data_IF_605376717445
#
_entry.id   IF_605376717445
#
_cell.length_a   1.000
_cell.length_b   1.000
_cell.length_c   1.000
_cell.angle_alpha   90.00
_cell.angle_beta   90.00
_cell.angle_gamma   90.00
#
_symmetry.space_group_name_H-M   'P 1'
#
loop_
_entity.id
_entity.type
_entity.pdbx_description
1 polymer ?
#
# COMPACT_ATOMS: atom_id res chain seq x y z
N UNK A 1 22.98 5.38 1.01
CA UNK A 1 21.17 5.22 1.21
C UNK A 1 20.37 6.53 1.60
N UNK A 2 21.13 6.60 3.19
CA UNK A 2 20.64 7.52 4.23
C UNK A 2 20.67 9.06 3.44
N UNK A 3 22.20 9.65 2.91
CA UNK A 3 22.05 11.14 2.06
C UNK A 3 20.82 11.19 1.52
N UNK A 4 21.02 10.11 0.09
CA UNK A 4 19.78 10.49 -1.03
C UNK A 4 18.32 10.36 -0.02
N UNK A 5 18.17 9.67 0.56
CA UNK A 5 16.96 9.26 1.39
C UNK A 5 16.12 10.76 2.22
N UNK A 6 17.59 11.64 2.63
CA UNK A 6 17.63 13.14 2.94
C UNK A 6 17.33 14.09 1.96
N UNK A 7 17.85 13.49 1.13
CA UNK A 7 18.12 14.55 -0.03
C UNK A 7 16.62 14.66 -0.35
N UNK A 8 15.83 13.67 -0.69
CA UNK A 8 14.98 13.84 -1.86
C UNK A 8 13.46 13.90 -0.68
N UNK A 9 13.83 13.41 0.77
CA UNK A 9 12.50 14.46 1.55
C UNK A 9 13.05 15.68 1.73
N UNK A 10 13.77 16.55 1.64
CA UNK A 10 14.37 17.70 1.79
C UNK A 10 13.96 18.42 0.45
N UNK A 11 13.94 18.12 -0.82
CA UNK A 11 13.34 18.72 -1.71
C UNK A 11 11.66 18.53 -1.62
N UNK A 12 11.34 17.54 -1.21
CA UNK A 12 9.80 17.69 -1.59
C UNK A 12 9.28 18.25 -0.59
N UNK A 13 10.17 18.84 0.62
CA UNK A 13 9.23 19.74 1.78
C UNK A 13 9.35 21.37 1.06
N UNK A 14 10.88 21.24 0.26
CA UNK A 14 11.39 21.91 -0.03
C UNK A 14 9.77 22.40 -1.22
N UNK A 15 9.62 21.99 -2.00
CA UNK A 15 8.36 21.73 -3.28
C UNK A 15 7.07 22.71 -2.55
N UNK A 16 6.77 21.57 -1.36
CA UNK A 16 5.73 21.84 -0.35
C UNK A 16 5.67 23.34 -0.09
N UNK A 17 6.72 23.85 1.13
CA UNK A 17 7.11 25.00 1.32
C UNK A 17 7.11 25.90 0.83
N UNK A 18 7.35 26.02 -1.06
CA UNK A 18 7.59 27.19 -1.67
C UNK A 18 6.09 27.30 -2.01
N UNK A 19 5.36 26.14 -2.75
CA UNK A 19 4.10 26.03 -3.27
C UNK A 19 3.08 26.48 -1.89
N UNK A 20 3.18 26.58 -0.82
CA UNK A 20 2.41 26.83 -0.09
C UNK A 20 2.83 28.69 0.98
N UNK A 21 4.06 29.31 0.53
CA UNK A 21 4.11 30.78 0.27
C UNK A 21 3.94 31.53 -0.93
N UNK A 22 4.35 31.00 -2.09
CA UNK A 22 3.52 31.66 -3.46
C UNK A 22 2.10 31.20 -3.55
N UNK A 23 1.79 30.58 -2.66
CA UNK A 23 -0.41 30.18 -2.79
C UNK A 23 -0.59 31.75 -2.38
N UNK A 24 -1.72 32.16 -3.68
CA UNK A 24 -2.30 33.36 -2.87
C UNK A 24 -3.26 32.70 -2.21
N UNK A 25 -3.28 33.86 -0.49
CA UNK A 25 -3.58 33.53 0.68
C UNK A 25 -5.35 34.53 0.66
N UNK A 26 -6.39 33.23 0.02
CA UNK A 26 -7.94 34.07 0.06
C UNK A 26 -8.44 33.55 1.20
N UNK A 27 -9.22 34.32 1.30
CA UNK A 27 -10.14 33.94 2.75
C UNK A 27 -11.31 32.89 2.15
N UNK A 28 -11.04 31.62 2.31
CA UNK A 28 -12.18 30.89 2.00
C UNK A 28 -12.97 30.83 2.51
N UNK A 29 -14.21 30.85 1.54
CA UNK A 29 -15.18 31.12 1.73
C UNK A 29 -15.92 29.52 2.16
N UNK A 30 -16.86 29.70 2.68
CA UNK A 30 -17.59 28.18 3.19
C UNK A 30 -17.80 27.21 1.88
N UNK A 31 -18.17 27.72 1.32
CA UNK A 31 -18.10 26.96 -0.09
C UNK A 31 -17.18 26.30 -0.62
N UNK A 32 -15.63 27.20 -0.69
CA UNK A 32 -14.42 26.48 -0.82
C UNK A 32 -13.89 25.41 -0.15
N UNK A 33 -14.44 25.64 0.97
CA UNK A 33 -14.37 24.73 2.00
C UNK A 33 -15.34 23.34 1.80
N UNK A 34 -16.10 23.26 1.43
CA UNK A 34 -17.00 22.32 1.10
C UNK A 34 -16.66 21.15 0.16
N UNK A 35 -17.12 19.83 0.54
CA UNK A 35 -16.46 18.63 -0.24
C UNK A 35 -17.08 18.71 -2.01
N UNK A 36 -16.14 18.63 -2.88
CA UNK A 36 -16.89 18.78 -3.92
C UNK A 36 -17.93 17.28 -4.51
N UNK A 37 -19.22 18.06 -4.26
CA UNK A 37 -20.55 17.21 -4.98
C UNK A 37 -21.20 18.54 -5.83
N UNK A 38 -20.36 18.69 -6.79
CA UNK A 38 -21.48 19.32 -7.89
C UNK A 38 -21.79 20.54 -7.68
N UNK A 39 -21.63 21.18 -6.46
CA UNK A 39 -22.04 22.26 -6.26
C UNK A 39 -23.16 22.39 -5.50
N UNK A 40 -23.46 20.93 -5.08
CA UNK A 40 -24.34 20.66 -3.81
C UNK A 40 -23.71 20.50 -2.17
N UNK A 41 -24.35 21.09 -1.62
CA UNK A 41 -23.99 20.08 -0.42
C UNK A 41 -24.24 19.21 0.23
N UNK A 42 -22.98 18.26 0.14
CA UNK A 42 -23.51 16.53 0.39
C UNK A 42 -23.11 16.80 1.64
N UNK A 43 -23.80 15.30 2.51
CA UNK A 43 -23.72 15.37 4.12
C UNK A 43 -22.76 14.31 4.12
N UNK A 44 -21.53 14.90 4.97
CA UNK A 44 -20.31 13.78 4.74
C UNK A 44 -20.74 12.44 5.69
N UNK A 45 -21.54 11.69 5.17
CA UNK A 45 -21.64 10.27 5.02
C UNK A 45 -20.80 9.29 5.03
N UNK A 46 -20.25 8.38 6.27
CA UNK A 46 -18.97 7.69 6.01
C UNK A 46 -19.44 7.06 4.74
N UNK A 47 -18.15 6.77 3.87
CA UNK A 47 -18.03 6.25 2.45
C UNK A 47 -17.75 4.85 2.94
N UNK A 48 -19.05 3.85 2.87
CA UNK A 48 -18.50 2.67 2.54
C UNK A 48 -18.72 2.25 1.05
N UNK A 49 -16.88 2.13 1.23
CA UNK A 49 -16.25 1.79 0.18
C UNK A 49 -15.95 0.25 0.04
N UNK A 50 -17.12 -0.72 -0.85
CA UNK A 50 -16.76 -2.28 -1.28
C UNK A 50 -15.68 -2.60 -2.38
N UNK A 51 -14.19 -2.69 -1.10
CA UNK A 51 -13.27 -3.38 -1.76
C UNK A 51 -13.51 -4.42 -2.63
N UNK A 52 -13.89 -4.63 -4.08
CA UNK A 52 -14.03 -5.53 -4.70
C UNK A 52 -12.66 -6.77 -4.67
N UNK A 53 -11.39 -5.70 -4.83
CA UNK A 53 -10.30 -6.79 -4.83
C UNK A 53 -9.31 -7.27 -4.07
N UNK A 54 -10.16 -7.02 -3.04
CA UNK A 54 -9.41 -7.58 -1.29
C UNK A 54 -8.68 -8.66 -1.10
N UNK A 55 -9.44 -9.55 -2.14
CA UNK A 55 -8.25 -11.13 -2.44
C UNK A 55 -6.92 -10.83 -2.81
N UNK A 56 -6.81 -9.74 -3.59
CA UNK A 56 -5.38 -9.40 -4.28
C UNK A 56 -4.75 -8.29 -3.36
N UNK A 57 -4.81 -7.58 -2.54
CA UNK A 57 -4.36 -7.46 -1.27
C UNK A 57 -4.05 -7.93 -0.30
N UNK A 58 -4.75 -9.66 0.07
CA UNK A 58 -4.30 -10.33 0.64
C UNK A 58 -2.91 -11.29 0.41
N UNK A 59 -3.43 -11.34 -1.28
CA UNK A 59 -2.22 -12.13 -1.72
C UNK A 59 -0.95 -11.36 -2.27
N UNK A 60 -0.69 -10.14 -2.57
CA UNK A 60 -0.24 -8.98 -1.97
C UNK A 60 0.90 -9.03 -0.72
N UNK A 61 0.27 -9.14 0.68
CA UNK A 61 0.54 -8.72 1.51
C UNK A 61 1.31 -10.05 1.73
N UNK A 62 0.94 -11.42 1.48
CA UNK A 62 1.50 -12.51 1.93
C UNK A 62 2.74 -13.00 0.81
N UNK A 63 2.88 -11.98 -0.12
CA UNK A 63 4.06 -12.70 -1.40
C UNK A 63 4.99 -10.97 -0.64
N UNK A 64 4.63 -10.33 -0.71
CA UNK A 64 5.52 -8.97 -0.05
C UNK A 64 6.11 -9.95 1.01
N UNK A 65 5.76 -9.94 1.94
CA UNK A 65 6.21 -10.41 3.10
C UNK A 65 7.32 -11.57 3.26
N UNK A 66 6.60 -12.57 1.77
CA UNK A 66 8.09 -13.72 1.73
C UNK A 66 8.93 -13.62 0.81
N UNK A 67 8.95 -12.47 0.25
CA UNK A 67 9.94 -12.01 -0.53
C UNK A 67 11.39 -11.30 -0.01
N UNK A 68 10.59 -10.44 1.29
CA UNK A 68 11.67 -10.25 2.45
C UNK A 68 12.27 -11.30 2.91
N UNK A 69 11.23 -12.26 3.02
CA UNK A 69 12.07 -13.29 3.91
C UNK A 69 12.68 -13.93 3.57
N UNK A 70 12.66 -14.14 1.91
CA UNK A 70 13.72 -15.05 0.90
C UNK A 70 15.14 -13.93 0.64
N UNK A 71 15.08 -12.80 0.82
CA UNK A 71 15.75 -11.51 0.53
C UNK A 71 16.65 -11.76 1.77
N UNK A 72 16.53 -11.93 2.89
CA UNK A 72 17.49 -12.23 4.22
C UNK A 72 17.81 -13.07 4.48
N UNK A 73 17.34 -14.08 4.11
CA UNK A 73 17.84 -15.72 4.31
C UNK A 73 18.90 -15.62 2.91
N UNK A 74 18.52 -15.20 2.08
CA UNK A 74 20.01 -15.19 0.71
C UNK A 74 20.86 -14.37 1.11
N UNK A 75 20.85 -13.31 1.90
CA UNK A 75 21.71 -12.13 2.43
C UNK A 75 22.88 -13.25 3.57
N UNK A 76 22.33 -13.90 4.03
CA UNK A 76 22.30 -14.65 5.53
C UNK A 76 23.46 -15.94 4.98
N UNK A 77 24.08 -16.26 3.91
CA UNK A 77 24.94 -17.35 3.19
C UNK A 77 25.33 -18.37 4.10
N UNK A 78 25.92 -17.88 5.30
CA UNK A 78 26.44 -19.04 6.18
C UNK A 78 25.42 -19.81 6.72
N UNK A 79 24.05 -19.59 6.95
CA UNK A 79 23.17 -19.95 7.95
C UNK A 79 21.60 -20.89 7.02
N UNK A 80 21.83 -21.03 5.74
CA UNK A 80 20.69 -20.95 5.03
C UNK A 80 20.47 -22.81 5.41
N UNK A 81 19.58 -22.99 6.24
CA UNK A 81 18.77 -24.20 6.00
C UNK A 81 18.33 -24.26 5.17
N UNK A 82 19.00 -25.00 3.72
CA UNK A 82 17.97 -25.53 2.54
C UNK A 82 16.99 -26.02 2.43
N UNK A 83 16.34 -27.02 3.34
CA UNK A 83 15.38 -28.00 3.76
C UNK A 83 14.21 -26.70 4.36
N UNK A 84 14.17 -26.03 5.15
CA UNK A 84 13.35 -25.45 5.75
C UNK A 84 12.76 -24.22 4.93
N UNK A 85 14.09 -23.73 3.95
CA UNK A 85 13.66 -22.81 2.55
C UNK A 85 12.20 -23.47 1.67
N UNK A 86 12.76 -24.31 1.23
CA UNK A 86 12.26 -25.54 0.23
C UNK A 86 10.61 -25.65 1.14
N UNK A 87 10.40 -26.28 2.61
CA UNK A 87 9.72 -26.30 3.27
C UNK A 87 8.76 -24.98 3.19
N UNK A 88 9.15 -23.45 3.65
CA UNK A 88 8.71 -22.55 3.52
C UNK A 88 8.39 -21.85 1.60
N UNK A 89 8.41 -22.28 0.92
CA UNK A 89 8.01 -22.33 -0.21
C UNK A 89 7.00 -22.95 -0.43
N UNK A 90 7.02 -24.45 -0.17
CA UNK A 90 5.63 -24.67 -0.82
C UNK A 90 4.95 -24.49 0.46
N UNK A 91 4.86 -24.22 1.46
CA UNK A 91 3.52 -23.69 2.19
C UNK A 91 3.13 -22.27 1.81
N UNK A 92 4.68 -21.60 1.25
CA UNK A 92 3.33 -20.51 0.64
C UNK A 92 2.82 -20.70 -0.69
N UNK A 93 2.90 -22.00 -1.56
CA UNK A 93 2.61 -22.16 -2.66
C UNK A 93 1.01 -22.70 -2.71
N UNK A 94 1.26 -23.52 -1.49
CA UNK A 94 -0.44 -24.15 -0.90
C UNK A 94 -1.48 -22.95 -0.26
N UNK A 95 -0.81 -22.05 -0.05
CA UNK A 95 -1.32 -20.93 0.90
C UNK A 95 -2.46 -19.99 0.06
N UNK A 96 -1.16 -19.47 -1.38
CA UNK A 96 -1.76 -18.74 -2.59
C UNK A 96 -2.60 -20.13 -3.77
N UNK A 97 -2.71 -21.09 -3.13
CA UNK A 97 -3.51 -22.24 -4.30
C UNK A 97 -4.89 -22.29 -3.47
N UNK A 98 -4.89 -22.62 -1.65
CA UNK A 98 -6.07 -22.36 -1.55
C UNK A 98 -6.73 -21.21 -1.16
N UNK A 99 -5.94 -20.40 -1.80
CA UNK A 99 -6.65 -18.87 -1.28
C UNK A 99 -6.97 -18.32 -2.83
N UNK A 100 -6.70 -19.15 -3.81
CA UNK A 100 -7.25 -19.12 -5.08
C UNK A 100 -8.67 -19.95 -5.32
N UNK A 101 -8.65 -21.37 -4.64
CA UNK A 101 -9.59 -22.24 -4.61
C UNK A 101 -11.24 -21.72 -4.15
N UNK A 102 -10.87 -20.51 -3.07
CA UNK A 102 -12.04 -20.20 -2.21
C UNK A 102 -12.36 -19.04 -2.93
N UNK A 103 -11.43 -18.35 -4.28
CA UNK A 103 -11.45 -17.81 -5.07
C UNK A 103 -12.91 -17.83 -6.06
N UNK A 104 -12.97 -19.05 -6.16
CA UNK A 104 -13.51 -19.48 -7.38
C UNK A 104 -15.25 -19.75 -6.88
N UNK A 105 -15.39 -20.34 -5.94
CA UNK A 105 -16.91 -20.36 -5.24
C UNK A 105 -17.90 -18.91 -4.96
N UNK A 106 -17.45 -18.19 -5.55
CA UNK A 106 -18.39 -17.09 -5.41
C UNK A 106 -18.75 -16.68 -6.67
N UNK A 107 -18.72 -16.76 -7.61
CA UNK A 107 -18.98 -16.73 -9.22
C UNK A 107 -20.18 -17.67 -9.60
N UNK A 108 -20.67 -18.61 -8.87
CA UNK A 108 -22.06 -19.56 -8.96
C UNK A 108 -22.52 -18.94 -8.28
#
# INVERSE_FOLDING_TARGET
MILAFLLILSAALFIYVLGRHASPKHNQSENERAEYACGEKAPIQRIKINITSYRYLIYFAIFDSSVLLLAFSALSAEGVNVPLLILYLFIMLASSLVLFEGGKDQYE
#
